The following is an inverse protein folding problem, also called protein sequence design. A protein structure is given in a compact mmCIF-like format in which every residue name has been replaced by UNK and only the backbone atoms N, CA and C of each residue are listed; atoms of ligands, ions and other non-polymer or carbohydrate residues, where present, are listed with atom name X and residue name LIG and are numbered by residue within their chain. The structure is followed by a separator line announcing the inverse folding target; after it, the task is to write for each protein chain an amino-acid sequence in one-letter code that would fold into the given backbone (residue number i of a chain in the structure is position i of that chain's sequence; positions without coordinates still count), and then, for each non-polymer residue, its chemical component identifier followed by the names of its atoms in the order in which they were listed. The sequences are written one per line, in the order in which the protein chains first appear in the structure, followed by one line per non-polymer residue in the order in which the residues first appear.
data_IF_357759412574
#
_entry.id   IF_357759412574
#
_cell.length_a   1.000
_cell.length_b   1.000
_cell.length_c   1.000
_cell.angle_alpha   90.00
_cell.angle_beta   90.00
_cell.angle_gamma   90.00
#
_symmetry.space_group_name_H-M   'P 1'
#
loop_
_entity.id
_entity.type
_entity.pdbx_description
1 polymer ?
#
# COMPACT_ATOMS: atom_id res chain seq x y z
N UNK A 1 -18.27 -12.80 10.19
CA UNK A 1 -17.93 -11.18 10.06
C UNK A 1 -17.04 -10.78 10.02
N UNK A 2 -16.99 -9.96 8.43
CA UNK A 2 -15.57 -9.58 7.91
C UNK A 2 -15.31 -8.54 8.79
N UNK A 3 -15.21 -8.45 9.98
CA UNK A 3 -14.25 -7.67 10.75
C UNK A 3 -13.25 -6.48 10.37
N UNK A 4 -13.14 -5.42 10.71
CA UNK A 4 -11.86 -4.33 10.63
C UNK A 4 -10.34 -5.49 11.71
N UNK A 5 -9.42 -5.69 10.67
CA UNK A 5 -7.82 -6.21 10.95
C UNK A 5 -6.84 -5.43 11.00
N UNK A 6 -5.72 -5.72 11.49
CA UNK A 6 -4.71 -4.96 11.69
C UNK A 6 -4.00 -5.39 10.28
N UNK A 7 -3.41 -4.96 9.93
CA UNK A 7 -2.72 -5.27 8.74
C UNK A 7 -1.15 -3.96 8.72
N UNK A 8 -0.11 -4.66 8.45
CA UNK A 8 1.37 -4.13 7.91
C UNK A 8 1.57 -4.08 6.78
N UNK A 9 2.30 -3.04 6.05
CA UNK A 9 3.01 -3.47 4.95
C UNK A 9 4.44 -3.52 5.19
N UNK A 10 4.99 -4.36 4.23
CA UNK A 10 6.29 -5.04 4.53
C UNK A 10 7.13 -4.53 2.55
N UNK A 11 8.46 -4.21 3.32
CA UNK A 11 9.14 -3.14 2.27
C UNK A 11 9.02 -1.92 1.31
N UNK A 12 9.48 -1.52 0.58
CA UNK A 12 9.01 -0.29 -0.47
C UNK A 12 8.79 0.62 0.10
N UNK A 13 8.64 1.67 -0.16
CA UNK A 13 8.76 3.27 0.64
C UNK A 13 7.62 3.65 1.62
N UNK A 14 6.42 2.43 1.99
CA UNK A 14 5.69 2.48 3.12
C UNK A 14 6.16 1.43 4.11
N UNK A 15 7.15 0.73 3.68
CA UNK A 15 7.89 -0.62 5.24
C UNK A 15 7.46 0.12 6.33
N UNK A 16 6.63 -1.05 7.01
CA UNK A 16 6.17 -0.68 8.55
C UNK A 16 5.15 0.05 8.85
N UNK A 17 4.10 0.66 7.80
CA UNK A 17 3.52 0.85 8.12
C UNK A 17 2.20 0.30 8.59
N UNK A 18 1.29 0.51 9.71
CA UNK A 18 0.62 -0.18 10.46
C UNK A 18 -1.15 0.44 9.98
N UNK A 19 -1.87 -0.48 9.37
CA UNK A 19 -3.55 0.40 9.37
C UNK A 19 -4.19 -0.87 9.05
N UNK A 20 -5.53 -0.42 9.93
CA UNK A 20 -6.87 -1.37 9.71
C UNK A 20 -7.30 -1.54 8.37
N UNK A 21 -7.75 -2.69 7.77
CA UNK A 21 -8.63 -2.75 6.45
C UNK A 21 -9.59 -3.77 6.80
N UNK A 22 -10.66 -4.10 6.14
CA UNK A 22 -12.05 -4.23 5.84
C UNK A 22 -11.85 -5.70 4.52
N UNK A 23 -12.50 -6.68 4.92
CA UNK A 23 -12.58 -7.75 3.62
C UNK A 23 -11.32 -8.39 3.34
N UNK A 24 -10.06 -7.98 4.10
CA UNK A 24 -9.04 -8.40 3.88
C UNK A 24 -8.74 -8.49 1.85
N UNK A 25 -8.67 -7.08 2.03
CA UNK A 25 -8.16 -7.12 0.06
C UNK A 25 -7.38 -7.43 -0.31
N UNK A 26 -6.96 -7.93 -1.38
CA UNK A 26 -5.67 -8.72 -2.20
C UNK A 26 -4.60 -8.42 -2.35
N UNK A 27 -4.75 -6.21 -2.46
CA UNK A 27 -4.19 -5.56 -3.16
C UNK A 27 -4.44 -4.22 -2.12
N UNK A 28 -3.36 -3.42 -2.11
CA UNK A 28 -3.57 -2.13 -1.66
C UNK A 28 -2.40 -1.12 -2.28
N UNK A 29 -3.04 -0.05 -2.62
CA UNK A 29 -2.32 1.05 -3.20
C UNK A 29 -2.22 1.76 -2.44
N UNK A 30 -0.67 2.50 -2.39
CA UNK A 30 -0.08 3.60 -1.70
C UNK A 30 0.12 4.59 -2.51
N UNK A 31 -0.32 6.19 -2.42
CA UNK A 31 0.44 6.86 -2.80
C UNK A 31 1.23 7.83 -2.51
N UNK A 32 2.34 8.88 -3.52
CA UNK A 32 2.74 9.43 -3.06
C UNK A 32 3.36 10.73 -3.64
N UNK A 33 2.88 11.94 -3.18
CA UNK A 33 3.30 13.49 -3.97
C UNK A 33 4.47 13.09 -4.66
N UNK A 34 4.89 13.35 -5.93
CA UNK A 34 6.37 13.77 -6.59
C UNK A 34 6.10 14.85 -6.56
N UNK A 35 7.44 15.52 -6.21
CA UNK A 35 7.91 16.75 -5.99
C UNK A 35 8.21 17.52 -7.27
N UNK A 36 7.66 18.36 -7.94
CA UNK A 36 7.61 19.14 -9.57
C UNK A 36 8.44 20.21 -9.63
N UNK A 37 9.75 19.86 -10.28
CA UNK A 37 10.35 21.30 -10.54
C UNK A 37 9.10 22.11 -11.38
N UNK A 38 9.05 23.84 -11.25
CA UNK A 38 8.71 24.41 -12.11
C UNK A 38 7.37 23.80 -12.97
N UNK A 39 6.13 23.31 -12.76
CA UNK A 39 5.17 22.46 -12.95
C UNK A 39 4.32 23.30 -13.82
N UNK A 40 3.95 23.23 -15.15
CA UNK A 40 3.43 23.45 -16.23
C UNK A 40 1.64 23.62 -15.53
N UNK A 41 1.54 24.61 -14.93
CA UNK A 41 -0.14 25.06 -14.76
C UNK A 41 -0.19 24.01 -13.26
N UNK A 42 -1.35 23.76 -12.79
CA UNK A 42 -1.93 23.14 -12.34
C UNK A 42 -1.48 21.15 -11.60
N UNK A 43 -0.59 21.08 -13.22
CA UNK A 43 -0.16 19.72 -12.99
C UNK A 43 -0.05 18.66 -11.41
N UNK A 44 -0.77 17.88 -11.53
CA UNK A 44 -0.41 16.74 -10.15
C UNK A 44 0.51 15.67 -10.17
N UNK A 45 1.52 15.10 -9.74
CA UNK A 45 2.15 13.67 -10.30
C UNK A 45 2.13 12.79 -8.68
N UNK A 46 1.71 11.67 -8.41
CA UNK A 46 2.10 10.97 -7.79
C UNK A 46 2.30 9.22 -7.99
N UNK A 47 3.49 9.33 -7.13
CA UNK A 47 3.75 7.85 -7.44
C UNK A 47 2.85 6.84 -6.79
N UNK A 48 2.57 5.48 -7.18
CA UNK A 48 1.96 4.44 -6.83
C UNK A 48 2.43 3.55 -6.50
N UNK A 49 2.55 2.93 -5.26
CA UNK A 49 3.24 1.43 -4.69
C UNK A 49 2.10 0.90 -4.41
N UNK A 50 1.85 -0.51 -5.22
CA UNK A 50 1.02 -1.78 -5.24
C UNK A 50 1.60 -2.35 -4.21
N UNK A 51 0.85 -3.09 -3.08
CA UNK A 51 1.38 -4.07 -1.81
C UNK A 51 0.38 -5.51 -2.01
N UNK A 52 0.61 -6.42 -1.87
CA UNK A 52 0.05 -7.47 -2.21
C UNK A 52 0.21 -8.56 -0.92
N UNK A 53 -1.50 -8.63 -0.59
CA UNK A 53 -1.47 -9.41 0.39
C UNK A 53 -0.76 -11.25 0.68
N UNK A 54 0.24 -11.54 1.74
CA UNK A 54 0.90 -12.34 1.78
C UNK A 54 -0.40 -13.31 2.02
N UNK A 55 -0.57 -14.68 1.58
CA UNK A 55 -1.32 -15.25 1.79
C UNK A 55 -1.11 -16.53 2.57
N UNK A 56 0.31 -16.40 2.89
CA UNK A 56 0.75 -17.26 4.05
C UNK A 56 -0.08 -16.79 5.48
N UNK A 57 -0.19 -15.87 5.36
CA UNK A 57 -0.53 -15.19 7.11
C UNK A 57 -2.07 -15.52 7.06
N UNK A 58 -2.32 -15.81 7.89
CA UNK A 58 -3.55 -16.21 7.85
C UNK A 58 -4.59 -15.39 9.41
N UNK A 59 -3.86 -14.55 10.22
CA UNK A 59 -4.28 -13.64 10.97
C UNK A 59 -3.71 -12.32 11.20
N UNK A 60 -4.19 -11.40 12.39
CA UNK A 60 -3.79 -10.74 12.01
C UNK A 60 -2.82 -10.50 13.18
N UNK A 61 -1.69 -9.54 12.55
CA UNK A 61 -1.73 -8.33 11.62
C UNK A 61 -1.61 -9.32 9.93
N UNK A 62 -2.60 -9.01 9.13
CA UNK A 62 -2.49 -9.21 7.63
C UNK A 62 -0.68 -8.72 7.31
N UNK A 63 -0.03 -9.59 6.73
CA UNK A 63 1.12 -9.20 6.04
C UNK A 63 0.74 -8.59 4.69
N UNK A 64 1.49 -7.22 4.26
CA UNK A 64 1.42 -6.57 2.33
C UNK A 64 2.43 -6.87 2.26
N UNK A 65 2.67 -7.58 1.06
CA UNK A 65 4.77 -7.36 0.72
C UNK A 65 4.18 -6.32 -0.39
N UNK A 66 5.48 -5.56 -0.73
CA UNK A 66 5.82 -4.19 -2.16
C UNK A 66 5.99 -5.20 -3.20
N UNK A 67 5.18 -5.32 -4.70
CA UNK A 67 4.87 -5.68 -5.22
C UNK A 67 5.70 -4.54 -6.72
N UNK A 68 7.32 -5.17 -6.51
CA UNK A 68 8.46 -4.04 -7.67
C UNK A 68 8.01 -4.77 -9.01
N UNK A 69 7.16 -6.23 -9.55
CA UNK A 69 7.24 -6.16 -10.71
C UNK A 69 5.74 -5.35 -10.98
N UNK A 70 4.70 -4.85 -10.33
CA UNK A 70 3.71 -3.92 -10.84
C UNK A 70 4.21 -2.89 -11.24
N UNK A 71 3.52 -2.22 -12.41
CA UNK A 71 3.97 -1.05 -13.64
C UNK A 71 3.20 0.34 -12.60
#
# INVERSE_FOLDING_TARGET
MTGWEYAVLDGGPADGLRMRVTDRPGVLQVTYPCQLDAPPGDIQVEALYVYRRDLRVRSEPLRYGFDRASP
#
